data_IF_907176741645
#
_entry.id   IF_907176741645
#
_cell.length_a   1.000
_cell.length_b   1.000
_cell.length_c   1.000
_cell.angle_alpha   90.00
_cell.angle_beta   90.00
_cell.angle_gamma   90.00
#
_symmetry.space_group_name_H-M   'P 1'
#
loop_
_entity.id
_entity.type
_entity.pdbx_description
1 polymer ?
#
# COMPACT_ATOMS: atom_id res chain seq x y z
N UNK A 1 -14.30 -3.08 3.99
CA UNK A 1 -12.98 -2.38 4.41
C UNK A 1 -11.47 -2.88 3.59
N UNK A 2 -11.15 -2.08 2.69
CA UNK A 2 -9.88 -2.28 1.80
C UNK A 2 -8.62 -2.81 2.85
N UNK A 3 -8.32 -3.62 1.97
CA UNK A 3 -6.88 -4.33 2.76
C UNK A 3 -5.31 -3.12 2.39
N UNK A 4 -5.21 -1.89 3.22
CA UNK A 4 -4.42 -0.82 2.54
C UNK A 4 -3.13 -1.14 2.26
N UNK A 5 -3.05 -2.39 2.98
CA UNK A 5 -1.09 -2.92 2.48
C UNK A 5 -1.42 -3.67 0.95
N UNK A 6 -2.17 -4.53 0.59
CA UNK A 6 -1.81 -4.56 -0.70
C UNK A 6 -2.24 -3.59 -1.64
N UNK A 7 -3.32 -2.58 -1.39
CA UNK A 7 -3.09 -1.06 -2.08
C UNK A 7 -1.70 -1.03 -2.50
N UNK A 8 -1.04 -0.39 -0.90
CA UNK A 8 0.42 0.39 -1.42
C UNK A 8 1.38 -0.43 -2.02
N UNK A 9 1.33 -2.00 -1.71
CA UNK A 9 1.57 -3.21 -2.62
C UNK A 9 1.82 -2.72 -4.36
N UNK A 10 0.70 -2.69 -4.31
CA UNK A 10 0.41 -2.52 -6.12
C UNK A 10 0.72 -1.27 -6.49
N UNK A 11 0.44 0.07 -5.44
CA UNK A 11 1.14 0.68 -5.93
C UNK A 11 2.27 1.13 -6.16
N UNK A 12 2.88 0.61 -4.69
CA UNK A 12 4.50 0.92 -4.94
C UNK A 12 5.28 0.45 -5.70
N UNK A 13 4.83 -1.31 -6.32
CA UNK A 13 5.12 -2.17 -7.75
C UNK A 13 4.72 -1.03 -9.06
N UNK A 14 3.82 -0.42 -9.45
CA UNK A 14 3.02 0.72 -10.35
C UNK A 14 4.73 1.71 -10.56
N UNK A 15 4.94 2.09 -9.28
CA UNK A 15 5.67 3.32 -9.08
C UNK A 15 7.39 3.08 -9.39
N UNK A 16 7.52 1.98 -9.50
CA UNK A 16 9.04 1.13 -9.69
C UNK A 16 9.02 0.79 -11.11
N UNK A 17 8.17 0.39 -11.41
CA UNK A 17 7.59 -0.15 -13.47
C UNK A 17 7.35 1.29 -13.91
N UNK A 18 7.33 2.37 -13.63
CA UNK A 18 6.80 3.34 -14.49
C UNK A 18 7.73 4.43 -13.92
N UNK A 19 8.73 4.12 -13.55
CA UNK A 19 9.67 5.84 -13.07
C UNK A 19 9.84 6.90 -13.70
N UNK A 20 9.72 6.79 -15.48
CA UNK A 20 9.70 7.80 -16.42
C UNK A 20 8.27 8.89 -15.92
N UNK A 21 7.81 8.33 -15.93
CA UNK A 21 6.19 9.16 -15.77
C UNK A 21 5.79 9.71 -14.35
N UNK A 22 6.81 9.79 -13.28
CA UNK A 22 6.63 10.39 -11.97
C UNK A 22 7.32 11.75 -11.73
N UNK A 23 7.06 12.64 -11.51
CA UNK A 23 7.94 13.66 -11.63
C UNK A 23 9.14 14.08 -10.62
N UNK A 24 9.14 12.86 -9.37
CA UNK A 24 10.32 12.76 -8.52
C UNK A 24 11.25 12.00 -8.79
N UNK A 25 11.60 12.18 -10.44
CA UNK A 25 12.72 11.02 -10.64
C UNK A 25 13.90 11.42 -10.81
N UNK A 26 14.57 12.76 -9.80
CA UNK A 26 15.47 12.89 -9.82
C UNK A 26 16.59 12.00 -8.69
N UNK A 27 15.64 11.30 -7.60
CA UNK A 27 15.76 10.57 -6.95
C UNK A 27 16.09 8.90 -7.25
N UNK A 28 15.15 8.75 -8.18
CA UNK A 28 15.65 7.53 -9.14
C UNK A 28 16.83 7.16 -10.03
N UNK A 29 17.69 8.26 -10.24
CA UNK A 29 18.34 7.78 -10.94
C UNK A 29 19.90 6.80 -10.44
N UNK A 30 19.75 7.18 -9.10
CA UNK A 30 20.66 6.33 -8.58
C UNK A 30 20.68 4.88 -8.28
N UNK A 31 18.91 4.55 -8.09
CA UNK A 31 18.92 3.32 -7.57
C UNK A 31 18.48 2.23 -8.55
N UNK A 32 18.61 2.36 -9.79
CA UNK A 32 18.21 1.65 -11.26
C UNK A 32 19.04 -0.19 -10.80
N UNK A 33 19.78 -0.22 -10.11
CA UNK A 33 19.71 -1.06 -9.58
C UNK A 33 19.91 -2.35 -8.12
N UNK A 34 19.11 -1.04 -7.25
CA UNK A 34 19.25 -1.38 -6.10
C UNK A 34 17.92 -2.06 -5.19
N UNK A 35 16.93 -1.32 -6.44
CA UNK A 35 15.59 -2.27 -6.08
C UNK A 35 14.97 -3.01 -6.39
N UNK A 36 14.73 -4.49 -5.05
CA UNK A 36 14.59 -5.53 -5.33
C UNK A 36 13.59 -6.20 -5.89
N UNK A 37 13.67 -7.17 -6.72
CA UNK A 37 13.10 -8.08 -7.97
C UNK A 37 12.10 -8.39 -7.48
N UNK A 38 11.77 -8.88 -6.27
CA UNK A 38 10.46 -8.43 -5.80
C UNK A 38 9.06 -7.72 -5.42
N UNK A 39 9.92 -6.08 -5.96
CA UNK A 39 9.05 -5.61 -5.54
C UNK A 39 8.52 -5.28 -7.08
N UNK A 40 9.24 -5.55 -8.37
CA UNK A 40 8.83 -5.26 -9.58
C UNK A 40 7.89 -6.45 -9.89
N UNK A 41 8.07 -7.33 -9.51
CA UNK A 41 6.87 -8.64 -9.95
C UNK A 41 5.65 -8.69 -9.02
N UNK A 42 5.60 -7.97 -8.05
CA UNK A 42 4.21 -7.22 -7.59
C UNK A 42 3.30 -6.93 -8.46
N UNK A 43 2.06 -7.27 -8.69
CA UNK A 43 0.56 -7.28 -8.78
C UNK A 43 0.36 -5.47 -8.95
N UNK A 44 0.62 -5.09 -10.36
CA UNK A 44 0.34 -3.39 -10.44
C UNK A 44 -1.57 -2.81 -10.23
N UNK A 45 -1.41 -1.94 -9.87
CA UNK A 45 -2.54 -1.16 -9.47
C UNK A 45 -2.76 -0.63 -11.80
N UNK A 46 -3.67 0.41 -11.77
CA UNK A 46 -4.27 0.97 -12.81
C UNK A 46 -3.34 2.45 -12.39
N UNK A 47 -3.38 2.78 -13.96
CA UNK A 47 -2.76 4.44 -13.90
C UNK A 47 -3.31 5.51 -13.15
N UNK A 48 -5.07 5.43 -13.30
CA UNK A 48 -5.71 5.75 -12.79
C UNK A 48 -5.94 6.15 -10.82
N UNK A 49 -6.02 4.56 -10.58
CA UNK A 49 -5.50 4.19 -8.84
C UNK A 49 -4.41 4.74 -8.30
N UNK A 50 -3.38 4.71 -9.63
CA UNK A 50 -2.06 5.07 -8.90
C UNK A 50 -1.68 6.64 -8.67
N UNK A 51 -2.33 7.24 -9.35
CA UNK A 51 -2.38 8.73 -9.29
C UNK A 51 -3.33 9.77 -8.54
N UNK A 52 -4.27 8.62 -7.99
CA UNK A 52 -4.97 8.20 -7.10
C UNK A 52 -4.55 8.98 -5.24
N UNK A 53 -3.26 7.28 -5.46
CA UNK A 53 -2.95 7.18 -4.48
C UNK A 53 -1.49 8.36 -4.44
N UNK A 54 -0.87 8.24 -5.51
CA UNK A 54 0.32 9.32 -5.25
C UNK A 54 -0.26 11.07 -5.02
N UNK A 55 -1.52 11.05 -5.21
CA UNK A 55 -1.92 12.49 -4.51
C UNK A 55 -1.96 12.51 -3.07
N UNK A 56 -2.44 11.24 -2.68
CA UNK A 56 -2.60 10.92 -0.93
C UNK A 56 -1.03 11.12 -0.34
N UNK A 57 -0.57 10.27 -0.98
CA UNK A 57 1.45 10.37 -0.85
C UNK A 57 1.76 11.85 -0.76
N UNK A 58 1.44 12.52 -1.58
CA UNK A 58 1.62 13.83 -1.91
C UNK A 58 1.28 15.23 -0.79
N UNK A 59 0.07 14.48 -0.70
CA UNK A 59 -0.83 15.29 0.58
C UNK A 59 -0.13 14.69 2.01
N UNK A 60 0.39 13.71 2.30
CA UNK A 60 0.82 12.97 3.47
C UNK A 60 2.14 13.63 3.77
N UNK A 61 3.24 14.06 2.11
CA UNK A 61 4.18 14.32 2.56
C UNK A 61 4.25 15.45 2.50
N UNK A 62 3.50 16.46 2.35
CA UNK A 62 3.03 18.30 3.11
C UNK A 62 2.97 18.05 4.68
N UNK A 63 2.31 16.89 5.12
CA UNK A 63 1.55 17.13 6.43
C UNK A 63 2.81 16.53 7.23
N UNK A 64 3.72 15.16 6.89
CA UNK A 64 4.31 14.88 7.48
C UNK A 64 5.04 13.42 6.66
N UNK A 65 6.03 14.44 6.38
CA UNK A 65 7.56 13.49 5.54
C UNK A 65 8.00 12.47 6.02
N UNK A 66 8.06 12.43 7.69
CA UNK A 66 8.98 11.49 7.84
C UNK A 66 7.56 10.26 7.52
N UNK A 67 6.20 10.11 7.52
CA UNK A 67 5.78 8.48 7.25
C UNK A 67 5.26 8.68 6.05
N UNK A 68 5.54 9.77 5.12
CA UNK A 68 5.62 9.56 3.36
C UNK A 68 6.70 8.70 3.27
N UNK A 69 8.21 8.96 4.26
CA UNK A 69 9.69 8.10 3.77
C UNK A 69 9.26 6.85 3.82
N UNK A 70 8.61 6.63 5.33
CA UNK A 70 8.47 4.95 5.78
C UNK A 70 7.96 4.85 4.60
N UNK A 71 6.53 4.78 4.21
CA UNK A 71 5.64 4.11 3.14
C UNK A 71 6.64 3.82 1.40
N UNK A 72 7.39 5.12 1.34
CA UNK A 72 8.88 4.65 0.16
C UNK A 72 9.81 3.70 0.26
N UNK A 73 10.44 3.94 1.31
CA UNK A 73 10.80 2.86 2.17
C UNK A 73 10.82 1.57 2.09
N UNK A 74 9.17 1.25 2.71
CA UNK A 74 8.98 -0.01 2.43
C UNK A 74 8.14 -0.76 1.64
N UNK A 75 7.65 0.41 0.48
CA UNK A 75 6.89 -0.38 -0.73
C UNK A 75 7.19 -0.09 -1.91
N UNK A 76 8.29 0.53 -2.12
CA UNK A 76 8.82 1.68 -3.53
C UNK A 76 10.18 0.74 -3.28
N UNK A 77 11.26 0.99 -1.96
CA UNK A 77 12.52 0.51 -2.04
C UNK A 77 12.50 -0.88 -1.27
N UNK A 78 11.02 -1.19 -0.79
CA UNK A 78 11.51 -2.48 -0.74
C UNK A 78 11.76 -3.15 0.63
N UNK A 79 12.26 -2.25 1.47
CA UNK A 79 12.95 -2.48 2.83
C UNK A 79 11.84 -3.03 3.87
N UNK A 80 12.71 -4.16 4.59
CA UNK A 80 11.60 -4.92 5.65
C UNK A 80 11.61 -3.90 7.15
N UNK A 81 10.82 -4.50 7.72
CA UNK A 81 10.68 -3.71 9.06
C UNK A 81 11.97 -3.76 9.79
N UNK A 82 12.55 -4.63 9.59
CA UNK A 82 13.97 -4.83 10.21
C UNK A 82 15.56 -3.72 9.82
N UNK A 83 15.06 -3.62 8.66
CA UNK A 83 15.50 -2.61 7.98
C UNK A 83 15.22 -1.49 8.03
N UNK A 84 14.01 -1.25 8.21
CA UNK A 84 13.36 0.22 8.78
C UNK A 84 13.71 0.93 10.25
N UNK A 85 13.82 -0.25 11.35
CA UNK A 85 13.89 -0.42 12.45
C UNK A 85 15.81 0.41 12.82
N UNK A 86 16.47 -0.82 11.62
CA UNK A 86 17.99 -0.05 11.80
C UNK A 86 18.45 0.60 11.81
N UNK A 87 17.56 1.23 9.62
CA UNK A 87 17.55 3.28 9.75
C UNK A 87 17.36 4.22 10.72
N UNK A 88 16.78 3.73 11.40
CA UNK A 88 16.26 4.56 12.45
C UNK A 88 16.58 4.35 14.14
N UNK A 89 17.85 3.14 14.01
CA UNK A 89 18.14 2.81 15.67
C UNK A 89 17.20 2.75 16.50
N UNK A 90 16.07 1.85 16.08
CA UNK A 90 14.96 1.27 16.72
C UNK A 90 14.53 -0.45 16.28
N UNK A 91 13.91 -0.78 17.51
CA UNK A 91 13.54 -2.12 17.03
C UNK A 91 12.38 -2.31 15.58
N UNK A 92 12.35 -3.41 15.00
CA UNK A 92 11.44 -3.52 13.70
C UNK A 92 9.59 -3.54 15.09
N UNK A 93 9.52 -3.87 15.92
CA UNK A 93 8.25 -3.58 16.17
C UNK A 93 7.93 -1.81 16.65
N UNK A 94 8.90 -1.36 16.76
CA UNK A 94 8.69 0.77 16.70
C UNK A 94 8.29 0.56 15.14
N UNK A 95 9.13 0.04 14.26
CA UNK A 95 9.00 0.27 12.91
C UNK A 95 7.60 -0.33 12.12
N UNK A 96 7.15 -1.61 12.73
CA UNK A 96 5.42 -1.85 12.22
C UNK A 96 4.84 -1.40 12.27
N UNK A 97 4.93 -0.45 13.63
CA UNK A 97 3.56 0.46 14.48
C UNK A 97 3.79 1.89 14.23
N UNK A 98 4.48 2.46 13.27
CA UNK A 98 5.26 3.30 12.95
C UNK A 98 4.68 3.11 11.28
N UNK A 99 4.74 2.36 10.36
CA UNK A 99 4.44 1.88 9.27
C UNK A 99 2.94 1.73 9.19
N UNK A 100 1.99 0.98 10.20
CA UNK A 100 1.30 0.58 10.44
C UNK A 100 -0.44 2.43 10.95
N UNK A 101 0.69 3.08 11.75
CA UNK A 101 0.42 4.56 11.83
C UNK A 101 0.20 5.34 10.12
N UNK A 102 1.06 5.25 9.18
CA UNK A 102 1.08 6.05 8.22
C UNK A 102 -0.22 5.17 7.16
N UNK A 103 0.17 3.79 7.48
CA UNK A 103 -0.62 2.97 6.22
C UNK A 103 -2.36 3.79 6.80
N UNK A 104 -2.74 3.80 8.52
CA UNK A 104 -4.00 4.18 8.60
C UNK A 104 -4.37 5.92 7.83
N UNK A 105 -3.49 6.09 8.11
CA UNK A 105 -3.64 7.88 7.38
C UNK A 105 -4.15 7.76 6.13
N UNK A 106 -3.23 6.95 5.16
CA UNK A 106 -3.46 6.88 3.91
C UNK A 106 -5.22 6.32 3.67
N UNK A 107 -5.13 5.32 4.12
CA UNK A 107 -6.62 4.60 4.31
C UNK A 107 -7.63 5.68 4.53
N UNK A 108 -7.44 6.55 6.15
CA UNK A 108 -8.41 7.42 6.36
C UNK A 108 -8.34 8.56 5.27
N UNK A 109 -7.54 9.02 4.42
CA UNK A 109 -7.70 10.24 3.19
C UNK A 109 -8.77 9.24 2.06
N UNK A 110 -8.66 8.47 1.79
CA UNK A 110 -9.10 7.54 0.64
C UNK A 110 -10.59 7.23 1.48
N UNK A 111 -11.47 7.48 1.86
CA UNK A 111 -12.23 6.92 3.39
C UNK A 111 -13.07 8.44 3.32
N UNK A 112 -12.13 9.16 3.78
CA UNK A 112 -13.03 10.84 3.50
C UNK A 112 -13.00 11.24 2.44
N UNK A 113 -11.99 10.81 1.24
CA UNK A 113 -12.63 11.36 0.26
C UNK A 113 -13.60 10.61 -0.85
N UNK A 114 -13.87 9.52 -0.23
CA UNK A 114 -15.16 8.79 -0.78
C UNK A 114 -15.06 8.26 -2.01
N UNK A 115 -13.77 7.73 -2.05
CA UNK A 115 -13.10 7.21 -3.49
C UNK A 115 -13.20 6.50 -3.39
N UNK A 116 -13.68 5.58 -4.36
CA UNK A 116 -13.48 4.16 -4.84
C UNK A 116 -12.38 3.90 -5.76
N UNK A 117 -11.74 2.52 -5.67
CA UNK A 117 -10.57 2.14 -6.44
C UNK A 117 -10.98 1.35 -7.98
N UNK A 118 -10.01 1.21 -8.85
CA UNK A 118 -10.52 -0.08 -9.24
C UNK A 118 -10.48 -1.41 -8.83
N UNK A 119 -9.13 -1.37 -7.63
CA UNK A 119 -8.64 -2.80 -7.32
C UNK A 119 -9.27 -2.89 -6.37
N UNK A 120 -10.13 -1.96 -5.63
CA UNK A 120 -11.14 -2.43 -4.51
C UNK A 120 -11.66 -3.95 -4.69
N UNK A 121 -12.17 -4.36 -6.03
CA UNK A 121 -12.80 -5.65 -6.53
C UNK A 121 -11.80 -6.80 -5.94
N UNK A 122 -10.66 -6.80 -5.88
CA UNK A 122 -9.42 -7.89 -4.87
C UNK A 122 -8.82 -7.26 -3.79
N UNK A 123 -9.11 -6.27 -3.28
CA UNK A 123 -8.37 -5.52 -2.18
C UNK A 123 -9.35 -5.84 -1.01
N UNK A 124 -11.01 -6.08 -1.18
CA UNK A 124 -11.32 -5.80 -0.19
C UNK A 124 -11.19 -7.36 0.87
N UNK A 125 -11.18 -6.89 2.38
CA UNK A 125 -11.10 -8.00 3.38
C UNK A 125 -12.68 -8.88 3.05
N UNK A 126 -12.40 -9.85 2.76
CA UNK A 126 -13.81 -10.52 3.06
C UNK A 126 -13.83 -10.43 4.91
N UNK A 127 -15.55 -10.18 4.95
CA UNK A 127 -16.21 -10.22 6.35
C UNK A 127 -16.04 -11.59 6.54
N UNK A 128 -15.18 -12.30 7.68
CA UNK A 128 -15.31 -13.62 8.26
C UNK A 128 -16.53 -13.62 8.91
N UNK A 129 -17.59 -13.91 8.34
CA UNK A 129 -18.81 -13.71 9.23
C UNK A 129 -20.58 -14.20 8.13
N UNK A 130 -20.25 -15.01 6.73
CA UNK A 130 -21.61 -15.40 6.11
C UNK A 130 -21.31 -16.58 5.65
N UNK A 131 -21.01 -17.64 6.66
CA UNK A 131 -21.40 -18.63 6.22
C UNK A 131 -23.14 -18.57 6.00
N UNK A 132 -23.82 -18.80 4.71
CA UNK A 132 -24.95 -19.18 4.39
C UNK A 132 -24.91 -20.60 5.02
N UNK A 133 -25.13 -21.23 5.93
CA UNK A 133 -25.79 -21.98 6.17
C UNK A 133 -26.79 -22.73 5.15
N UNK A 134 -26.67 -23.11 3.89
CA UNK A 134 -27.31 -24.23 3.06
C UNK A 134 -27.77 -25.68 3.73
N UNK A 135 -28.75 -25.12 4.98
CA UNK A 135 -29.24 -26.77 5.00
C UNK A 135 -30.36 -26.25 4.87
N UNK A 136 -31.01 -26.94 3.22
CA UNK A 136 -31.96 -27.07 2.79
C UNK A 136 -32.90 -28.01 3.64
N UNK A 137 -33.96 -27.76 3.79
CA UNK A 137 -35.03 -28.33 4.97
C UNK A 137 -35.38 -29.77 3.58
N UNK A 138 -35.43 -31.23 4.37
CA UNK A 138 -35.63 -32.44 3.58
C UNK A 138 -36.46 -32.91 4.96
N UNK A 139 -37.52 -32.79 5.01
CA UNK A 139 -39.03 -33.52 5.03
C UNK A 139 -40.09 -33.19 5.17
N UNK A 140 -40.57 -33.00 3.86
CA UNK A 140 -42.46 -33.38 3.58
C UNK A 140 -42.62 -34.75 3.05
N UNK A 141 -42.96 -35.86 4.20
CA UNK A 141 -44.61 -36.65 3.63
C UNK A 141 -44.40 -37.89 4.97
#
# INVERSE_FOLDING_TARGET
MRDIQQVLSRWGAWVVNNHESVAWSGVAAGFKGVIPSKVKSRPQCTDDDALIISNCMAQLNVNNSDLHDFLYDYYVFGMTLMGLGRKHERSDCWAGRVLQKAEGVIEGMLIMQGIKLEMDRYVERERSGAQVSQFSGHTGN
#
